data_IF_452148297900
#
_entry.id   IF_452148297900
#
_cell.length_a   1.000
_cell.length_b   1.000
_cell.length_c   1.000
_cell.angle_alpha   90.00
_cell.angle_beta   90.00
_cell.angle_gamma   90.00
#
_symmetry.space_group_name_H-M   'P 1'
#
loop_
_entity.id
_entity.type
_entity.pdbx_description
1 polymer ?
#
# COMPACT_ATOMS: atom_id res chain seq x y z
N UNK A 1 18.80 -10.41 -13.61
CA UNK A 1 18.10 -10.25 -12.86
C UNK A 1 16.22 -11.16 -12.89
N UNK A 2 15.92 -11.84 -12.08
CA UNK A 2 15.06 -13.31 -12.09
C UNK A 2 13.66 -12.37 -12.15
N UNK A 3 12.59 -13.10 -12.66
CA UNK A 3 11.06 -12.63 -12.38
C UNK A 3 10.84 -12.52 -11.27
N UNK A 4 11.22 -13.21 -10.29
CA UNK A 4 11.19 -13.71 -8.84
C UNK A 4 11.71 -12.56 -7.86
N UNK A 5 12.95 -12.36 -8.66
CA UNK A 5 13.93 -11.15 -7.81
C UNK A 5 13.46 -9.83 -7.86
N UNK A 6 12.01 -9.24 -9.59
CA UNK A 6 11.67 -8.41 -9.50
C UNK A 6 10.34 -7.93 -8.35
N UNK A 7 9.46 -9.58 -8.38
CA UNK A 7 8.46 -9.67 -7.35
C UNK A 7 8.73 -9.54 -5.99
N UNK A 8 10.14 -9.57 -5.35
CA UNK A 8 10.51 -9.77 -4.26
C UNK A 8 10.68 -7.99 -4.57
N UNK A 9 11.27 -6.98 -5.09
CA UNK A 9 11.34 -5.62 -4.68
C UNK A 9 9.75 -5.15 -4.70
N UNK A 10 8.82 -5.69 -5.65
CA UNK A 10 7.84 -5.21 -5.61
C UNK A 10 6.82 -4.89 -4.19
N UNK A 11 6.82 -6.72 -3.77
CA UNK A 11 6.52 -6.55 -2.67
C UNK A 11 7.41 -5.85 -1.40
N UNK A 12 8.38 -5.72 -1.24
CA UNK A 12 9.63 -5.22 -0.22
C UNK A 12 8.93 -3.76 -0.71
N UNK A 13 8.72 -3.07 -1.45
CA UNK A 13 8.22 -1.56 -2.25
C UNK A 13 7.10 -1.49 -1.40
N UNK A 14 6.32 -2.76 -1.56
CA UNK A 14 4.73 -2.18 -1.03
C UNK A 14 4.53 -2.50 0.52
N UNK A 15 5.27 -3.19 1.27
CA UNK A 15 5.37 -3.46 2.87
C UNK A 15 6.45 -2.42 3.20
N UNK A 16 7.05 -1.37 2.54
CA UNK A 16 7.94 -0.55 3.04
C UNK A 16 7.06 1.04 3.06
N UNK A 17 6.15 0.91 2.18
CA UNK A 17 5.18 2.64 1.63
C UNK A 17 4.30 2.14 3.04
N UNK A 18 4.17 3.29 4.05
CA UNK A 18 2.96 3.67 5.15
C UNK A 18 2.16 4.73 4.13
N UNK A 19 2.22 5.23 3.33
CA UNK A 19 1.28 5.70 2.17
C UNK A 19 1.59 5.51 0.89
N UNK A 20 0.02 5.45 0.33
CA UNK A 20 -0.25 5.46 -1.25
C UNK A 20 -0.89 6.41 -1.34
N UNK A 21 -0.88 6.67 -3.08
CA UNK A 21 -1.93 7.47 -4.01
C UNK A 21 -2.65 6.23 -4.35
N UNK A 22 -4.34 6.05 -4.08
CA UNK A 22 -5.49 5.61 -4.61
C UNK A 22 -6.22 6.13 -5.41
N UNK A 23 -6.40 5.82 -6.18
CA UNK A 23 -6.93 5.79 -7.28
C UNK A 23 -8.44 4.95 -7.51
N UNK A 24 -9.40 5.98 -7.59
CA UNK A 24 -11.32 5.44 -7.58
C UNK A 24 -11.80 5.63 -8.52
N UNK A 25 -12.76 5.29 -9.14
CA UNK A 25 -13.60 5.88 -9.94
C UNK A 25 -14.82 6.35 -9.19
N UNK A 26 -15.41 7.75 -9.51
CA UNK A 26 -16.02 8.73 -8.97
C UNK A 26 -17.80 7.86 -9.11
N UNK A 27 -18.56 8.00 -8.14
CA UNK A 27 -18.88 8.07 -8.18
C UNK A 27 -20.53 8.92 -7.70
N UNK A 28 -21.88 8.69 -8.13
CA UNK A 28 -22.75 9.91 -7.66
C UNK A 28 -22.47 11.03 -6.87
N UNK A 29 -22.64 11.42 -6.70
CA UNK A 29 -22.68 12.99 -5.75
C UNK A 29 -22.83 12.01 -4.31
N UNK A 30 -22.29 12.03 -3.48
CA UNK A 30 -22.57 11.65 -1.77
C UNK A 30 -23.16 12.13 -1.16
N UNK A 31 -23.56 13.68 -1.24
CA UNK A 31 -24.22 14.54 -0.68
C UNK A 31 -25.64 15.34 -1.49
N UNK A 32 -25.75 13.87 -2.51
CA UNK A 32 -27.07 14.39 -3.58
C UNK A 32 -28.80 13.46 -2.36
N UNK A 33 -29.62 14.28 -2.56
CA UNK A 33 -30.71 13.13 -1.80
C UNK A 33 -31.15 12.16 -3.02
N UNK A 34 -31.00 12.20 -3.79
CA UNK A 34 -31.03 10.95 -5.28
C UNK A 34 -30.09 10.69 -5.88
N UNK A 35 -29.14 9.81 -6.27
CA UNK A 35 -28.50 9.92 -7.26
C UNK A 35 -28.73 10.49 -8.66
N UNK A 36 -27.85 11.33 -8.42
CA UNK A 36 -27.90 11.67 -9.83
C UNK A 36 -26.76 11.06 -11.05
N UNK A 37 -27.07 10.63 -11.80
CA UNK A 37 -26.75 9.68 -12.83
C UNK A 37 -26.14 10.53 -13.77
N UNK A 38 -26.53 11.68 -14.11
CA UNK A 38 -25.64 12.92 -14.82
C UNK A 38 -24.75 13.41 -13.99
N UNK A 39 -24.55 13.44 -13.18
CA UNK A 39 -22.74 13.54 -12.62
C UNK A 39 -22.31 13.32 -13.54
N UNK A 40 -21.47 14.59 -14.03
CA UNK A 40 -20.12 14.64 -15.49
C UNK A 40 -18.72 13.54 -14.41
N UNK A 41 -18.99 13.60 -13.18
CA UNK A 41 -17.31 12.89 -12.19
C UNK A 41 -17.61 11.81 -12.29
N UNK A 42 -18.71 10.82 -12.47
CA UNK A 42 -18.97 9.52 -12.82
C UNK A 42 -18.47 8.91 -13.39
N UNK A 43 -17.29 8.32 -12.99
CA UNK A 43 -16.60 7.08 -13.81
C UNK A 43 -15.36 8.03 -14.28
N UNK A 44 -14.81 9.38 -13.51
CA UNK A 44 -13.63 9.85 -13.79
C UNK A 44 -12.90 8.93 -12.49
N UNK A 45 -11.40 9.04 -12.95
CA UNK A 45 -10.36 8.75 -12.23
C UNK A 45 -10.08 9.86 -11.07
N UNK A 46 -10.48 9.34 -9.59
CA UNK A 46 -10.07 10.23 -9.01
C UNK A 46 -8.81 9.73 -8.28
N UNK A 47 -8.06 10.73 -7.51
CA UNK A 47 -6.94 10.32 -6.25
C UNK A 47 -6.86 10.92 -5.35
N UNK A 48 -6.54 9.97 -3.88
CA UNK A 48 -6.23 10.61 -2.87
C UNK A 48 -5.06 10.01 -2.11
N UNK A 49 -4.45 10.53 -0.88
CA UNK A 49 -3.18 9.90 -0.44
C UNK A 49 -4.01 9.05 0.85
N UNK A 50 -3.91 7.78 0.46
CA UNK A 50 -4.03 6.89 2.13
C UNK A 50 -3.52 6.31 2.78
N UNK A 51 -2.90 6.02 3.85
CA UNK A 51 -2.07 5.04 5.06
C UNK A 51 -2.24 3.62 4.18
N UNK A 52 -1.23 3.30 4.08
CA UNK A 52 -1.51 1.59 3.55
C UNK A 52 -0.88 1.05 4.51
N UNK A 53 -1.12 -0.24 4.74
CA UNK A 53 -0.60 -2.10 5.63
C UNK A 53 -0.17 -2.78 4.21
N UNK A 54 1.10 -3.86 4.89
CA UNK A 54 0.24 -5.13 3.84
C UNK A 54 0.30 -6.11 5.14
N UNK A 55 -0.79 -7.33 4.94
CA UNK A 55 -0.75 -8.46 5.45
C UNK A 55 0.86 -9.46 4.82
N UNK A 56 0.61 -10.69 5.72
CA UNK A 56 1.53 -11.53 5.37
C UNK A 56 2.16 -12.51 3.94
N UNK A 57 0.87 -11.81 3.78
CA UNK A 57 0.97 -12.28 2.32
C UNK A 57 1.55 -11.43 0.95
N UNK A 58 1.50 -10.19 1.37
CA UNK A 58 1.82 -8.87 0.65
C UNK A 58 0.98 -8.52 0.44
N UNK A 59 -0.68 -8.48 0.86
CA UNK A 59 -1.99 -8.01 0.39
C UNK A 59 -1.80 -6.55 0.64
N UNK A 60 -2.50 -5.53 0.08
CA UNK A 60 -2.69 -3.95 0.82
C UNK A 60 -4.08 -4.34 1.39
N UNK A 61 -4.04 -3.33 2.61
CA UNK A 61 -5.10 -2.64 3.63
C UNK A 61 -4.72 -1.56 3.51
N UNK A 62 -5.72 -1.27 3.64
CA UNK A 62 -6.62 0.27 3.79
C UNK A 62 -7.15 0.59 4.91
N UNK A 63 -7.54 1.58 5.80
CA UNK A 63 -8.33 1.75 6.39
C UNK A 63 -9.12 2.89 6.31
N UNK A 64 -10.33 3.05 5.68
CA UNK A 64 -11.15 4.12 5.28
C UNK A 64 -11.88 4.43 5.79
N UNK A 65 -12.49 6.07 6.35
CA UNK A 65 -14.03 6.98 6.17
C UNK A 65 -14.34 6.49 5.20
N UNK A 66 -16.22 5.89 5.27
CA UNK A 66 -17.35 6.10 4.85
C UNK A 66 -17.76 7.23 4.14
N UNK A 67 -17.51 8.03 5.32
CA UNK A 67 -17.67 9.55 4.72
C UNK A 67 -16.61 10.70 3.91
N UNK A 68 -15.66 9.39 3.69
CA UNK A 68 -14.65 9.96 2.52
C UNK A 68 -14.99 9.82 1.07
N UNK A 69 -14.92 10.28 -0.36
CA UNK A 69 -15.27 10.32 -1.70
C UNK A 69 -15.17 9.14 -1.63
N UNK A 70 -13.59 8.39 -1.59
CA UNK A 70 -12.76 7.48 -2.06
C UNK A 70 -13.63 5.77 -1.41
N UNK A 71 -14.21 6.32 -0.27
CA UNK A 71 -15.01 5.20 0.50
C UNK A 71 -16.49 5.12 -0.41
N UNK A 72 -17.11 6.46 -0.91
CA UNK A 72 -18.29 6.42 -1.98
C UNK A 72 -17.95 5.88 -2.85
N UNK A 73 -17.32 5.84 -4.04
CA UNK A 73 -16.17 5.76 -5.25
C UNK A 73 -16.34 3.93 -5.09
N UNK A 74 -15.89 3.84 -4.03
CA UNK A 74 -15.05 2.21 -3.40
C UNK A 74 -16.63 1.47 -3.48
N UNK A 75 -17.63 2.10 -3.05
CA UNK A 75 -19.09 1.33 -2.94
C UNK A 75 -19.59 1.04 -3.93
N UNK A 76 -19.85 2.25 -5.28
CA UNK A 76 -20.47 2.40 -6.17
C UNK A 76 -19.36 1.37 -6.91
N UNK A 77 -18.27 1.60 -7.15
CA UNK A 77 -17.44 0.35 -7.70
C UNK A 77 -16.05 0.27 -7.32
N UNK A 78 -15.85 -0.93 -6.38
CA UNK A 78 -14.75 -1.49 -6.02
C UNK A 78 -13.50 -1.41 -6.92
N UNK A 79 -13.17 -1.26 -8.11
CA UNK A 79 -11.82 -1.31 -8.54
C UNK A 79 -11.01 -0.04 -8.69
N UNK A 80 -9.94 -0.46 -7.75
CA UNK A 80 -9.03 0.63 -7.28
C UNK A 80 -7.53 0.41 -7.93
N UNK A 81 -6.62 1.80 -7.71
CA UNK A 81 -5.37 1.49 -8.46
C UNK A 81 -4.95 2.15 -7.55
N UNK A 82 -3.70 1.35 -6.55
CA UNK A 82 -2.79 1.87 -5.98
C UNK A 82 -0.81 2.09 -6.40
N UNK A 83 -0.44 3.26 -6.36
CA UNK A 83 0.44 3.87 -6.56
C UNK A 83 1.32 3.66 -4.83
N UNK A 84 2.24 2.74 -5.22
CA UNK A 84 3.80 2.75 -4.28
C UNK A 84 4.93 3.13 -5.21
N UNK A 85 5.70 4.43 -4.24
CA UNK A 85 6.52 4.26 -4.38
C UNK A 85 7.85 4.70 -3.92
N UNK A 86 9.03 4.12 -3.84
CA UNK A 86 10.20 3.88 -3.00
C UNK A 86 11.04 5.24 -2.90
N UNK A 87 11.73 5.00 -1.70
CA UNK A 87 12.58 6.15 -1.62
C UNK A 87 13.81 6.51 -2.38
N UNK A 88 14.09 7.17 -3.10
CA UNK A 88 15.60 7.33 -3.82
C UNK A 88 16.59 7.02 -3.08
N UNK A 89 17.54 6.68 -3.62
CA UNK A 89 18.99 6.18 -3.08
C UNK A 89 19.68 7.56 -2.80
N UNK A 90 19.38 7.77 -1.40
CA UNK A 90 20.47 9.31 -1.12
C UNK A 90 21.76 9.30 -1.83
N UNK A 91 22.17 10.68 -2.30
CA UNK A 91 23.67 10.76 -2.77
C UNK A 91 24.57 10.32 -1.62
N UNK A 92 25.92 9.46 -1.84
CA UNK A 92 26.48 8.88 -1.02
C UNK A 92 26.87 10.14 0.05
N UNK A 93 26.76 9.95 1.45
CA UNK A 93 26.92 11.29 1.84
C UNK A 93 28.97 11.42 1.89
N UNK A 94 29.63 10.47 2.04
CA UNK A 94 30.88 10.68 1.59
C UNK A 94 31.42 11.93 0.02
N UNK A 95 30.34 12.06 -0.26
CA UNK A 95 30.31 13.01 -1.68
C UNK A 95 31.05 12.70 -2.65
N UNK A 96 31.26 11.22 -2.99
CA UNK A 96 32.11 10.22 -3.78
C UNK A 96 31.03 9.81 -5.11
N UNK A 97 30.08 10.75 -5.01
CA UNK A 97 28.75 10.49 -6.09
C UNK A 97 29.49 11.70 -7.01
N UNK A 98 29.82 10.99 -8.54
CA UNK A 98 29.83 12.17 -9.34
C UNK A 98 28.79 13.03 -9.50
N UNK A 99 29.03 14.20 -9.97
CA UNK A 99 28.19 15.08 -9.70
C UNK A 99 26.75 15.22 -10.77
N UNK A 100 27.19 14.27 -11.95
CA UNK A 100 25.87 13.96 -12.45
C UNK A 100 25.77 12.67 -11.96
N UNK A 101 25.71 12.05 -11.25
CA UNK A 101 25.01 10.89 -10.53
C UNK A 101 24.55 11.48 -9.06
N UNK A 102 25.00 12.73 -8.84
CA UNK A 102 24.01 13.17 -7.52
C UNK A 102 22.83 13.94 -7.79
N UNK A 103 22.89 14.47 -9.25
CA UNK A 103 21.68 15.06 -9.51
C UNK A 103 20.60 13.94 -9.80
N UNK A 104 21.52 12.83 -10.55
CA UNK A 104 20.26 11.70 -11.15
C UNK A 104 19.45 11.12 -9.39
N UNK A 105 19.81 11.12 -8.26
CA UNK A 105 19.51 10.57 -7.00
C UNK A 105 18.49 11.59 -6.18
N UNK A 106 18.50 12.89 -7.12
CA UNK A 106 17.55 13.74 -7.10
C UNK A 106 16.34 13.33 -7.66
N UNK A 107 16.31 13.14 -9.17
CA UNK A 107 14.98 12.80 -10.07
C UNK A 107 14.51 11.83 -9.27
N UNK A 108 12.94 11.94 -9.18
CA UNK A 108 12.15 10.90 -8.78
C UNK A 108 11.65 9.79 -9.82
N UNK A 109 11.79 9.80 -11.12
CA UNK A 109 11.55 9.20 -11.98
C UNK A 109 12.61 7.96 -12.19
N UNK A 110 13.58 8.33 -11.20
CA UNK A 110 14.63 6.75 -11.17
C UNK A 110 14.41 5.83 -9.50
N UNK A 111 13.15 6.69 -8.73
CA UNK A 111 13.30 5.87 -7.83
C UNK A 111 12.08 4.77 -8.20
N UNK A 112 12.49 3.22 -7.67
CA UNK A 112 11.06 2.31 -8.40
C UNK A 112 9.99 2.43 -7.61
N UNK A 113 9.27 2.21 -8.59
CA UNK A 113 7.46 1.94 -8.20
C UNK A 113 6.86 1.23 -8.70
N UNK A 114 5.60 0.69 -7.74
CA UNK A 114 4.36 -0.32 -8.03
C UNK A 114 3.27 0.53 -8.16
N UNK A 115 2.87 0.09 -9.31
CA UNK A 115 1.24 0.19 -9.23
C UNK A 115 0.92 -0.98 -9.34
N UNK A 116 -0.41 -1.32 -8.39
CA UNK A 116 -1.31 -2.60 -8.21
C UNK A 116 -3.16 -1.91 -8.52
N UNK A 117 -3.50 -2.81 -9.41
CA UNK A 117 -4.50 -2.54 -9.65
C UNK A 117 -5.47 -3.84 -9.10
N UNK A 118 -6.85 -3.67 -8.50
CA UNK A 118 -7.54 -5.01 -7.55
C UNK A 118 -8.92 -4.04 -7.21
N UNK A 119 -9.12 -5.00 -6.48
CA UNK A 119 -10.86 -4.38 -5.90
C UNK A 119 -10.55 -4.60 -4.41
N UNK A 120 -10.79 -3.59 -3.74
CA UNK A 120 -11.09 -2.97 -2.20
C UNK A 120 -12.18 -3.62 -2.16
N UNK A 121 -12.00 -5.11 -1.14
CA UNK A 121 -12.99 -5.55 -0.63
C UNK A 121 -13.31 -5.43 0.85
N UNK A 122 -14.40 -5.01 1.88
CA UNK A 122 -14.23 -4.58 3.28
C UNK A 122 -14.31 -6.06 3.96
N UNK A 123 -13.44 -5.68 4.96
CA UNK A 123 -12.85 -6.83 6.11
C UNK A 123 -12.90 -6.67 7.21
N UNK A 124 -13.43 -7.79 7.89
CA UNK A 124 -13.74 -7.23 9.04
C UNK A 124 -12.80 -8.08 10.60
N UNK A 125 -11.53 -8.86 9.73
CA UNK A 125 -10.83 -9.78 10.40
C UNK A 125 -9.88 -8.94 11.92
N UNK A 126 -9.98 -8.92 12.67
CA UNK A 126 -9.61 -8.28 13.90
C UNK A 126 -8.19 -8.32 13.86
N UNK A 127 -7.44 -9.64 13.28
CA UNK A 127 -5.72 -9.86 12.77
C UNK A 127 -5.64 -8.53 11.78
N UNK A 128 -6.23 -8.38 10.72
CA UNK A 128 -5.88 -7.45 10.10
C UNK A 128 -6.16 -6.08 10.67
N UNK A 129 -7.11 -5.76 11.10
CA UNK A 129 -7.28 -4.57 11.65
C UNK A 129 -5.94 -3.95 13.20
N UNK A 130 -5.40 -4.93 14.16
CA UNK A 130 -4.78 -5.05 15.20
C UNK A 130 -3.62 -4.62 14.38
N UNK A 131 -3.02 -5.65 13.05
CA UNK A 131 -1.63 -5.40 12.59
C UNK A 131 -1.56 -3.81 11.18
N UNK A 132 -2.87 -3.35 11.13
CA UNK A 132 -3.21 -1.85 10.91
C UNK A 132 -2.31 -0.84 11.30
N UNK A 133 -3.25 -1.21 12.88
CA UNK A 133 -2.76 -0.05 13.87
C UNK A 133 -1.54 -0.30 14.42
N UNK A 134 -1.06 -1.67 14.75
CA UNK A 134 0.22 -1.61 14.82
C UNK A 134 1.35 -0.77 13.79
N UNK A 135 1.22 -1.25 12.75
CA UNK A 135 1.73 -0.20 12.02
C UNK A 135 1.06 1.61 11.71
N UNK A 136 0.44 1.78 11.98
CA UNK A 136 -0.33 3.13 12.31
C UNK A 136 -0.81 3.66 13.57
N UNK A 137 -0.25 3.84 14.38
CA UNK A 137 -0.18 4.07 15.96
C UNK A 137 -1.71 5.29 15.86
N UNK A 138 -1.27 6.17 15.17
CA UNK A 138 -1.97 7.48 14.51
C UNK A 138 -3.42 7.14 14.53
N UNK A 139 -3.84 5.91 13.21
CA UNK A 139 -4.98 5.25 13.24
C UNK A 139 -5.94 4.89 14.22
N UNK A 140 -5.39 4.40 15.63
CA UNK A 140 -6.11 3.67 16.80
C UNK A 140 -7.20 4.60 17.09
N UNK A 141 -7.06 5.59 17.01
CA UNK A 141 -8.57 6.81 17.56
C UNK A 141 -9.55 6.32 16.44
N UNK A 142 -9.51 6.38 15.21
CA UNK A 142 -10.49 6.31 14.26
C UNK A 142 -10.85 4.70 14.20
N UNK A 143 -9.99 3.85 14.48
CA UNK A 143 -10.11 2.35 13.88
C UNK A 143 -11.36 2.11 14.48
N UNK A 144 -12.00 2.61 15.63
CA UNK A 144 -13.18 1.96 16.06
C UNK A 144 -14.48 2.62 15.78
N UNK A 145 -14.08 3.32 15.18
CA UNK A 145 -15.32 4.42 15.05
C UNK A 145 -16.16 3.04 13.57
N UNK A 146 -17.39 3.72 14.10
CA UNK A 146 -18.60 2.85 13.28
C UNK A 146 -18.51 3.01 11.82
N UNK A 147 -17.76 4.55 11.80
CA UNK A 147 -17.60 4.98 9.81
C UNK A 147 -16.39 4.57 9.38
N UNK A 148 -15.39 3.68 10.14
CA UNK A 148 -13.92 3.59 9.38
C UNK A 148 -14.25 1.73 9.03
N UNK A 149 -13.95 1.58 7.95
CA UNK A 149 -13.92 0.62 7.47
C UNK A 149 -12.49 -0.29 6.70
N UNK A 150 -11.71 -1.29 7.65
CA UNK A 150 -10.83 -1.77 7.00
C UNK A 150 -11.02 -2.74 5.54
N UNK A 151 -10.42 -2.60 4.37
CA UNK A 151 -10.31 -2.87 3.20
C UNK A 151 -9.51 -3.23 3.01
N UNK A 152 -9.43 -5.16 2.66
CA UNK A 152 -8.91 -5.82 1.80
C UNK A 152 -8.68 -5.53 0.20
N UNK A 153 -7.69 -5.77 -0.34
CA UNK A 153 -7.27 -5.42 -1.70
C UNK A 153 -6.88 -6.88 -2.56
N UNK A 154 -7.92 -7.24 -2.71
CA UNK A 154 -7.73 -8.38 -4.14
C UNK A 154 -7.19 -7.74 -5.41
N UNK A 155 -5.81 -8.30 -5.25
CA UNK A 155 -4.84 -7.57 -6.25
C UNK A 155 -5.08 -8.73 -7.46
N UNK A 156 -5.30 -7.87 -8.64
CA UNK A 156 -5.80 -8.68 -10.12
C UNK A 156 -4.02 -8.58 -10.69
N UNK A 157 -3.80 -7.23 -10.93
CA UNK A 157 -2.25 -6.60 -11.40
C UNK A 157 -1.95 -5.95 -10.59
N UNK A 158 -0.02 -6.24 -10.93
CA UNK A 158 0.64 -5.26 -10.70
C UNK A 158 1.39 -5.04 -12.00
N UNK A 159 1.98 -3.44 -11.61
CA UNK A 159 3.25 -3.19 -12.70
C UNK A 159 4.45 -2.47 -11.92
N UNK A 160 5.98 -3.13 -11.93
CA UNK A 160 6.83 -2.64 -11.61
C UNK A 160 7.52 -1.52 -12.42
N UNK A 161 8.10 -0.18 -12.41
CA UNK A 161 8.89 0.58 -12.98
C UNK A 161 10.28 0.79 -11.96
N UNK A 162 11.56 0.32 -12.42
CA UNK A 162 12.38 0.06 -11.58
C UNK A 162 13.20 1.29 -12.01
N UNK A 163 13.83 2.17 -12.09
CA UNK A 163 14.53 3.52 -12.78
C UNK A 163 14.28 3.23 -14.11
N UNK A 164 15.41 3.56 -14.96
CA UNK A 164 14.94 3.77 -16.17
C UNK A 164 15.25 2.47 -17.21
N UNK A 165 13.72 1.57 -17.50
CA UNK A 165 14.07 0.88 -18.65
C UNK A 165 13.90 -0.39 -17.85
N UNK A 166 14.31 -0.85 -16.59
CA UNK A 166 13.02 -1.63 -16.27
C UNK A 166 11.65 -1.55 -15.86
N UNK A 167 10.80 -1.98 -16.71
CA UNK A 167 9.28 -2.65 -17.05
C UNK A 167 9.08 -3.95 -16.44
N UNK A 168 8.42 -4.46 -15.41
CA UNK A 168 7.87 -6.11 -15.25
C UNK A 168 6.58 -5.78 -14.69
N UNK A 169 5.23 -6.74 -15.76
CA UNK A 169 4.18 -6.90 -15.06
C UNK A 169 3.84 -8.05 -13.78
N UNK A 170 3.46 -8.66 -13.40
CA UNK A 170 2.55 -9.49 -12.29
C UNK A 170 1.31 -9.87 -12.50
N UNK A 171 0.65 -10.80 -12.38
CA UNK A 171 -0.56 -11.15 -11.97
C UNK A 171 -0.60 -11.53 -10.25
N UNK A 172 -1.46 -11.87 -9.89
CA UNK A 172 -1.51 -11.99 -8.56
C UNK A 172 -0.37 -13.26 -8.25
N UNK A 173 -0.30 -14.39 -8.90
CA UNK A 173 -0.13 -15.44 -8.55
C UNK A 173 1.64 -15.23 -8.39
N UNK A 174 1.87 -14.37 -8.99
CA UNK A 174 3.22 -14.09 -9.43
C UNK A 174 3.96 -12.93 -8.02
N UNK A 175 3.34 -12.26 -8.09
CA UNK A 175 3.35 -11.04 -6.72
C UNK A 175 3.39 -11.49 -5.53
N UNK A 176 1.69 -12.13 -5.18
CA UNK A 176 1.39 -12.44 -3.84
C UNK A 176 2.41 -13.61 -3.16
N UNK A 177 2.31 -13.83 -1.74
CA UNK A 177 3.01 -14.74 -1.20
C UNK A 177 1.86 -16.12 -0.66
N UNK A 178 2.44 -17.16 -1.26
CA UNK A 178 0.97 -18.31 -1.07
C UNK A 178 2.09 -18.99 0.26
N UNK A 179 1.35 -19.85 0.57
CA UNK A 179 1.88 -20.83 2.21
C UNK A 179 2.00 -20.11 3.27
N UNK A 180 1.53 -19.09 4.14
CA UNK A 180 2.16 -18.31 4.87
C UNK A 180 2.17 -19.16 6.15
N UNK A 181 3.12 -19.50 6.45
CA UNK A 181 3.33 -20.69 8.03
C UNK A 181 2.28 -20.08 8.79
N UNK A 182 1.19 -21.41 9.23
CA UNK A 182 0.26 -21.30 10.09
C UNK A 182 0.97 -20.14 11.94
N UNK A 183 2.29 -20.94 12.08
CA UNK A 183 2.83 -20.50 13.47
C UNK A 183 3.06 -18.84 13.42
N UNK A 184 3.50 -18.44 12.35
CA UNK A 184 3.99 -17.22 11.84
C UNK A 184 2.37 -16.02 11.79
N UNK A 185 1.30 -16.83 11.43
CA UNK A 185 0.01 -15.81 11.38
C UNK A 185 -0.07 -15.96 13.29
N UNK A 186 -0.09 -17.02 13.71
CA UNK A 186 -0.36 -16.90 15.43
C UNK A 186 0.89 -16.38 15.81
N UNK A 187 1.99 -16.43 15.81
CA UNK A 187 2.79 -15.84 16.71
C UNK A 187 3.56 -14.60 16.12
N UNK A 188 2.72 -13.75 15.07
CA UNK A 188 3.18 -12.24 14.74
C UNK A 188 3.42 -11.47 15.83
N UNK A 189 2.62 -10.94 16.57
CA UNK A 189 1.73 -10.27 17.46
C UNK A 189 3.63 -10.34 18.52
N UNK A 190 3.62 -11.81 19.64
CA UNK A 190 4.74 -11.82 20.32
C UNK A 190 5.92 -11.97 19.61
N UNK A 191 6.13 -12.03 18.30
CA UNK A 191 7.78 -12.00 17.79
C UNK A 191 8.07 -10.35 17.88
N UNK A 192 6.81 -9.85 17.36
CA UNK A 192 6.72 -8.28 17.37
C UNK A 192 7.63 -7.90 18.77
N UNK A 193 6.79 -8.15 19.68
CA UNK A 193 6.64 -7.50 20.86
C UNK A 193 7.83 -7.95 22.04
N UNK A 194 8.11 -9.35 21.68
CA UNK A 194 9.79 -10.06 21.90
C UNK A 194 10.89 -8.60 21.64
N UNK A 195 11.10 -8.86 20.06
CA UNK A 195 11.91 -8.06 18.91
C UNK A 195 12.04 -6.50 19.97
N UNK A 196 10.97 -6.02 20.15
CA UNK A 196 10.88 -4.23 20.48
C UNK A 196 10.91 -4.26 22.29
N UNK A 197 10.89 -4.82 23.22
CA UNK A 197 11.05 -5.73 24.26
C UNK A 197 12.61 -5.73 24.55
N UNK A 198 12.85 -6.92 24.03
CA UNK A 198 14.10 -7.26 24.28
C UNK A 198 15.67 -7.06 23.61
N UNK A 199 15.13 -6.82 22.72
CA UNK A 199 16.74 -6.32 21.20
C UNK A 199 16.22 -5.44 20.61
N UNK A 200 15.79 -4.10 21.59
CA UNK A 200 16.29 -2.72 21.30
C UNK A 200 17.39 -2.55 20.41
N UNK A 201 18.76 -2.66 21.02
CA UNK A 201 20.19 -2.44 20.92
C UNK A 201 20.31 -3.26 19.37
N UNK A 202 19.54 -4.56 19.35
CA UNK A 202 19.82 -4.87 17.80
C UNK A 202 19.26 -4.11 16.70
N UNK A 203 17.64 -3.83 17.02
CA UNK A 203 16.75 -3.02 16.18
C UNK A 203 17.50 -1.43 15.56
N UNK A 204 18.07 -0.57 16.70
CA UNK A 204 18.79 0.38 16.88
C UNK A 204 19.86 0.43 15.71
N UNK A 205 20.38 -0.46 15.08
CA UNK A 205 21.30 -1.08 14.11
C UNK A 205 20.95 -0.89 12.71
N UNK A 206 19.80 -0.68 12.10
CA UNK A 206 18.98 -1.17 11.14
C UNK A 206 17.87 -0.07 10.83
#
# INVERSE_FOLDING_TARGET
MTKQTDAAMSRALMRRAAIVALASLGGPDKAAIEPDESDPLIGWPQNTLALCACDLDATPLLLLSNLADHSHNIASDNRIALLFTGQSKAPNPDGQDDPEHAALAFNPLTRPRVSVLGRAEINDDPRLRARFIARHPCAAPYADFADFRLYRVEVIRAHLVAGFGKVRGFDRKSLMLDNIPADLLAGESQIISHMNTDHGAAIARF
#
